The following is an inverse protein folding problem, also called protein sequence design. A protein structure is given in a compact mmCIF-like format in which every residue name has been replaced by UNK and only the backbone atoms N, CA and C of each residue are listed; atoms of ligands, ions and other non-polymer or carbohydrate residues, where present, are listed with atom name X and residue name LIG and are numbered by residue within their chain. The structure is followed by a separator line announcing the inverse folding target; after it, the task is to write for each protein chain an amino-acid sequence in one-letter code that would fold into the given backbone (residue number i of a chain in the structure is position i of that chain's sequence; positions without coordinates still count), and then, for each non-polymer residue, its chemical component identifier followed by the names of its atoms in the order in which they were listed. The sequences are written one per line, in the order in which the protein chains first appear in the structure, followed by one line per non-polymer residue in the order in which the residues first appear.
data_IF_269023381181
#
_entry.id   IF_269023381181
#
_cell.length_a   1.000
_cell.length_b   1.000
_cell.length_c   1.000
_cell.angle_alpha   90.00
_cell.angle_beta   90.00
_cell.angle_gamma   90.00
#
_symmetry.space_group_name_H-M   'P 1'
#
loop_
_entity.id
_entity.type
_entity.pdbx_description
1 polymer ?
#
# COMPACT_ATOMS: atom_id res chain seq x y z
N UNK A 1 -2.00 9.91 15.85
CA UNK A 1 -1.07 8.98 16.21
C UNK A 1 -1.98 7.66 16.05
N UNK A 2 -1.71 6.73 15.40
CA UNK A 2 -3.42 5.77 15.05
C UNK A 2 -3.14 4.81 16.38
N UNK A 3 -4.37 4.45 16.50
CA UNK A 3 -4.44 4.19 17.75
C UNK A 3 -5.44 2.28 17.05
N UNK A 4 -5.71 1.49 18.39
CA UNK A 4 -6.43 0.21 18.00
C UNK A 4 -7.76 0.56 17.91
N UNK A 5 -8.57 1.62 18.60
CA UNK A 5 -9.99 1.69 18.33
C UNK A 5 -10.16 2.54 16.90
N UNK A 6 -9.24 3.25 16.25
CA UNK A 6 -9.32 3.70 15.08
C UNK A 6 -10.06 2.53 13.95
N UNK A 7 -9.89 1.11 14.07
CA UNK A 7 -9.96 -0.21 13.43
C UNK A 7 -11.09 -0.73 13.56
N UNK A 8 -11.60 -0.43 14.59
CA UNK A 8 -12.38 -1.49 15.50
C UNK A 8 -13.80 -1.66 15.02
N UNK A 9 -14.21 -1.17 13.84
CA UNK A 9 -15.56 -0.73 13.26
C UNK A 9 -16.03 -1.34 12.36
N UNK A 10 -14.16 -1.21 11.41
CA UNK A 10 -14.18 -1.18 9.74
C UNK A 10 -13.13 -1.89 9.51
N UNK A 11 -12.48 -2.06 9.82
CA UNK A 11 -10.74 -2.73 9.98
C UNK A 11 -10.02 -2.38 9.42
N UNK A 12 -10.07 -0.86 8.93
CA UNK A 12 -9.13 0.21 8.07
C UNK A 12 -9.57 1.39 8.71
N UNK A 13 -8.21 2.16 8.48
CA UNK A 13 -8.33 3.42 8.82
C UNK A 13 -7.77 4.54 7.92
N UNK A 14 -8.21 5.73 7.59
CA UNK A 14 -7.61 6.95 6.46
C UNK A 14 -6.78 7.70 7.73
N UNK A 15 -5.64 7.52 7.10
CA UNK A 15 -4.61 8.93 8.02
C UNK A 15 -3.96 9.65 6.41
N UNK A 16 -3.64 11.12 6.81
CA UNK A 16 -2.96 11.65 6.17
C UNK A 16 -1.79 11.90 5.84
N UNK A 17 -0.89 11.55 4.83
CA UNK A 17 0.70 11.27 4.79
C UNK A 17 0.91 12.46 3.94
N UNK A 18 2.41 12.58 3.40
CA UNK A 18 2.95 13.45 2.90
C UNK A 18 2.18 13.66 1.80
N UNK A 19 2.46 15.45 1.50
CA UNK A 19 1.55 16.01 0.62
C UNK A 19 0.36 15.83 0.89
N UNK A 20 -0.26 16.10 2.01
CA UNK A 20 -1.67 16.03 2.66
C UNK A 20 -2.99 15.12 1.78
N UNK A 21 -1.93 14.06 1.37
CA UNK A 21 -2.85 12.92 0.67
C UNK A 21 -3.59 12.14 1.53
N UNK A 22 -4.52 11.75 1.07
CA UNK A 22 -5.25 10.37 1.90
C UNK A 22 -4.97 8.82 1.47
N UNK A 23 -4.33 8.18 2.69
CA UNK A 23 -3.82 6.80 2.55
C UNK A 23 -4.69 5.85 3.54
N UNK A 24 -5.27 5.22 2.86
CA UNK A 24 -6.53 4.14 3.62
C UNK A 24 -5.65 2.78 4.22
N UNK A 25 -5.40 3.14 5.38
CA UNK A 25 -4.43 1.72 6.50
C UNK A 25 -5.14 0.74 6.28
N UNK A 26 -5.09 -0.62 5.93
CA UNK A 26 -6.03 -1.69 6.57
C UNK A 26 -5.02 -2.74 6.69
N UNK A 27 -5.22 -3.94 6.92
CA UNK A 27 -4.97 -5.16 6.81
C UNK A 27 -5.14 -6.63 6.47
N UNK A 28 -4.26 -7.57 5.85
CA UNK A 28 -4.35 -8.67 5.48
C UNK A 28 -4.91 -9.72 5.90
N UNK A 29 -6.69 -9.64 5.76
CA UNK A 29 -7.48 -10.34 6.40
C UNK A 29 -6.57 -11.50 6.36
N UNK A 30 -6.32 -12.44 7.22
CA UNK A 30 -6.25 -13.58 7.58
C UNK A 30 -7.05 -14.41 7.02
N UNK A 31 -7.55 -15.80 6.01
CA UNK A 31 -8.70 -16.05 5.53
C UNK A 31 -9.52 -16.44 7.08
N UNK A 32 -10.74 -16.02 6.96
CA UNK A 32 -11.15 -15.75 8.39
C UNK A 32 -12.34 -17.04 7.94
N UNK A 33 -12.26 -17.78 9.08
CA UNK A 33 -13.49 -18.73 9.20
C UNK A 33 -14.46 -17.79 9.37
N UNK A 34 -15.33 -17.71 8.85
CA UNK A 34 -16.29 -16.61 8.63
C UNK A 34 -17.21 -16.28 9.69
N UNK A 35 -17.05 -15.59 10.57
CA UNK A 35 -17.91 -14.85 11.38
C UNK A 35 -17.46 -13.27 12.22
N UNK A 36 -17.91 -12.21 11.77
CA UNK A 36 -17.87 -11.32 12.81
C UNK A 36 -17.11 -10.16 11.59
N UNK A 37 -16.88 -9.06 10.80
CA UNK A 37 -16.12 -8.25 10.36
C UNK A 37 -14.68 -8.09 10.57
N UNK A 38 -14.40 -8.66 9.29
CA UNK A 38 -13.25 -9.12 9.14
C UNK A 38 -11.68 -8.52 8.72
N UNK A 39 -11.02 -8.00 10.12
CA UNK A 39 -10.12 -7.22 10.13
C UNK A 39 -9.03 -8.40 11.61
N UNK A 40 -7.65 -8.14 11.60
CA UNK A 40 -7.53 -8.49 12.75
C UNK A 40 -7.88 -8.60 14.12
N UNK A 41 -7.53 -9.77 14.88
CA UNK A 41 -8.04 -9.89 16.42
C UNK A 41 -7.61 -8.63 16.96
N UNK A 42 -7.69 -7.85 18.00
CA UNK A 42 -7.07 -6.83 18.87
C UNK A 42 -5.94 -6.99 18.90
N UNK A 43 -5.50 -8.23 19.99
CA UNK A 43 -3.99 -8.96 19.94
C UNK A 43 -2.99 -8.58 19.00
N UNK A 44 -3.47 -8.77 17.63
CA UNK A 44 -2.50 -8.59 16.19
C UNK A 44 -2.34 -7.29 15.95
N UNK A 45 -3.56 -6.63 16.33
CA UNK A 45 -3.47 -5.18 15.83
C UNK A 45 -2.49 -4.19 16.46
N UNK A 46 -2.87 -4.37 18.02
CA UNK A 46 -2.02 -4.16 19.00
C UNK A 46 -0.26 -4.77 18.74
N UNK A 47 0.22 -5.42 18.11
CA UNK A 47 1.36 -5.83 17.78
C UNK A 47 1.55 -5.34 16.45
N UNK A 48 0.70 -5.43 15.46
CA UNK A 48 1.29 -4.87 13.70
C UNK A 48 1.04 -2.92 14.05
N UNK A 49 0.37 -2.54 15.37
CA UNK A 49 0.80 -1.10 15.19
C UNK A 49 1.89 -0.36 15.23
N UNK A 50 2.99 -0.34 15.76
CA UNK A 50 3.98 -0.28 16.30
C UNK A 50 4.85 -0.24 14.50
N UNK A 51 4.56 -1.24 13.48
CA UNK A 51 5.42 -1.53 12.31
C UNK A 51 4.49 -0.64 11.30
N UNK A 52 2.98 -0.63 11.98
CA UNK A 52 2.18 0.62 10.42
C UNK A 52 2.93 1.67 10.88
N UNK A 53 3.21 2.52 12.30
CA UNK A 53 3.07 3.93 12.68
C UNK A 53 4.70 3.95 12.37
N UNK A 54 5.68 2.68 11.77
CA UNK A 54 6.82 2.87 11.52
C UNK A 54 7.38 3.42 9.86
N UNK A 55 6.16 2.45 9.71
CA UNK A 55 5.73 2.63 7.99
C UNK A 55 5.14 3.75 7.42
N UNK A 56 4.09 4.79 8.12
CA UNK A 56 3.85 6.12 7.83
C UNK A 56 5.34 7.20 8.08
N UNK A 57 5.77 6.89 8.93
CA UNK A 57 6.98 8.07 9.68
C UNK A 57 8.05 7.63 8.46
N UNK A 58 8.06 6.56 7.68
CA UNK A 58 9.06 6.23 6.37
C UNK A 58 8.33 6.44 5.36
N UNK A 59 6.97 6.58 5.05
CA UNK A 59 6.03 6.23 4.28
C UNK A 59 6.42 7.33 2.64
N UNK A 60 7.31 8.53 2.64
CA UNK A 60 7.87 9.06 1.55
C UNK A 60 8.93 8.57 1.05
N UNK A 61 9.82 7.95 1.72
CA UNK A 61 10.98 6.99 1.22
C UNK A 61 10.28 5.73 0.57
N UNK A 62 9.46 4.82 1.36
CA UNK A 62 8.93 3.66 0.54
C UNK A 62 7.65 3.58 -0.52
N UNK A 63 7.08 5.01 -0.03
CA UNK A 63 6.48 5.14 -1.75
C UNK A 63 7.15 5.57 -3.06
N UNK A 64 8.25 6.38 -3.13
CA UNK A 64 9.51 6.70 -4.40
C UNK A 64 10.08 5.27 -4.56
N UNK A 65 10.30 4.40 -3.81
CA UNK A 65 11.08 3.04 -3.64
C UNK A 65 9.96 2.24 -4.31
N UNK A 66 8.87 2.11 -4.43
CA UNK A 66 7.42 1.64 -4.97
C UNK A 66 7.52 1.74 -6.36
N UNK A 67 7.01 3.54 -6.49
CA UNK A 67 6.91 3.77 -8.10
C UNK A 67 8.29 3.18 -8.81
N UNK A 68 8.76 3.55 -8.24
CA UNK A 68 10.21 3.08 -8.95
C UNK A 68 10.28 1.99 -9.33
N UNK A 69 10.04 0.94 -8.46
CA UNK A 69 10.03 -0.70 -8.72
C UNK A 69 8.92 -1.13 -9.61
N UNK A 70 7.56 -0.26 -9.51
CA UNK A 70 6.47 -0.45 -10.66
C UNK A 70 7.12 0.02 -11.60
N UNK A 71 7.66 1.26 -12.31
CA UNK A 71 8.54 1.85 -13.28
C UNK A 71 9.45 0.46 -13.89
N UNK A 72 10.17 0.24 -13.20
CA UNK A 72 10.77 -0.58 -13.92
C UNK A 72 10.59 -2.17 -13.97
N UNK A 73 9.28 -2.50 -13.06
CA UNK A 73 8.50 -3.88 -13.58
C UNK A 73 7.15 -3.43 -14.87
N UNK A 74 7.25 -2.53 -15.82
CA UNK A 74 5.83 -2.26 -16.46
C UNK A 74 6.53 -1.44 -17.68
N UNK A 75 7.95 -1.08 -17.54
CA UNK A 75 8.60 0.32 -18.62
C UNK A 75 8.87 -0.55 -19.50
N UNK A 76 8.91 0.00 -21.16
CA UNK A 76 8.90 -0.58 -22.27
C UNK A 76 10.16 0.16 -22.51
N UNK A 77 11.17 -0.31 -23.44
CA UNK A 77 12.55 -0.01 -23.75
C UNK A 77 12.45 1.10 -24.76
N UNK A 78 11.32 1.60 -24.87
CA UNK A 78 11.23 3.02 -25.70
C UNK A 78 10.71 4.17 -25.00
N UNK A 79 10.22 3.42 -23.03
CA UNK A 79 10.21 4.62 -23.05
C UNK A 79 11.25 5.59 -22.36
N UNK A 80 10.86 6.89 -22.51
CA UNK A 80 11.79 8.09 -21.93
C UNK A 80 12.09 8.44 -20.75
N UNK A 81 12.91 9.12 -19.95
CA UNK A 81 12.75 10.15 -19.19
C UNK A 81 11.57 11.06 -19.16
N UNK A 82 10.92 11.36 -19.45
CA UNK A 82 9.89 12.53 -19.86
C UNK A 82 8.98 11.42 -19.16
N UNK A 83 8.35 10.39 -20.04
CA UNK A 83 7.26 9.04 -19.49
C UNK A 83 7.55 8.50 -18.35
N UNK A 84 9.02 8.17 -17.69
CA UNK A 84 8.96 8.12 -16.48
C UNK A 84 8.69 9.35 -15.54
N UNK A 85 9.09 10.33 -15.52
CA UNK A 85 9.15 11.89 -14.91
C UNK A 85 7.29 11.84 -14.91
N UNK A 86 6.74 11.81 -15.83
CA UNK A 86 5.04 12.04 -15.82
C UNK A 86 4.59 10.52 -14.97
N UNK A 87 5.17 9.40 -15.14
CA UNK A 87 4.55 8.27 -14.41
C UNK A 87 4.96 8.51 -12.92
N UNK A 88 6.01 9.21 -12.40
CA UNK A 88 6.94 9.29 -10.76
C UNK A 88 5.06 10.61 -10.50
N UNK A 89 5.36 11.59 -10.81
CA UNK A 89 4.03 12.08 -10.58
C UNK A 89 2.83 12.10 -10.51
N UNK A 90 2.86 11.13 -11.48
CA UNK A 90 1.12 10.33 -11.63
C UNK A 90 0.63 9.36 -10.32
N UNK A 91 1.94 8.36 -10.20
CA UNK A 91 1.62 7.35 -9.49
C UNK A 91 1.66 7.84 -7.99
N UNK A 92 0.42 7.59 -7.42
CA UNK A 92 0.48 7.98 -5.77
C UNK A 92 -0.31 6.76 -5.38
N UNK A 93 0.46 5.71 -3.99
CA UNK A 93 -0.43 4.89 -3.40
C UNK A 93 -1.50 5.79 -2.54
N UNK A 94 -2.72 4.43 -2.89
CA UNK A 94 -3.80 4.93 -2.43
C UNK A 94 -4.67 4.00 -1.22
N UNK A 95 -3.58 3.20 -1.13
CA UNK A 95 -3.84 1.99 0.49
C UNK A 95 -2.70 1.24 0.50
N UNK A 96 -2.51 1.20 1.59
CA UNK A 96 -1.52 0.44 2.71
C UNK A 96 -1.91 -0.82 3.29
N UNK A 97 -1.58 -2.10 2.61
CA UNK A 97 -2.13 -3.36 3.19
C UNK A 97 -1.24 -4.08 3.98
N UNK A 98 -1.54 -4.09 5.09
CA UNK A 98 -0.45 -4.78 6.00
C UNK A 98 -0.56 -5.86 6.35
N UNK A 99 0.25 -7.08 5.97
CA UNK A 99 0.07 -8.66 6.78
C UNK A 99 0.76 -9.07 7.92
N UNK A 100 0.26 -10.17 8.68
CA UNK A 100 0.70 -10.20 9.88
C UNK A 100 1.99 -10.41 9.92
N UNK A 101 2.70 -10.84 9.00
CA UNK A 101 4.09 -11.36 9.08
C UNK A 101 5.04 -9.98 8.71
N UNK A 102 4.45 -8.96 8.46
CA UNK A 102 5.17 -7.67 8.66
C UNK A 102 5.36 -7.17 7.25
N UNK A 103 5.31 -7.83 6.49
CA UNK A 103 5.52 -7.67 4.90
C UNK A 103 4.15 -6.91 4.47
N UNK A 104 4.25 -5.92 3.15
CA UNK A 104 3.04 -5.30 3.04
C UNK A 104 2.91 -4.81 1.83
N UNK A 105 1.71 -4.37 1.00
CA UNK A 105 1.76 -3.78 -0.06
C UNK A 105 0.89 -2.43 -0.33
N UNK A 106 1.37 -1.68 -0.93
CA UNK A 106 1.14 -0.68 -1.45
C UNK A 106 0.26 -0.33 -3.03
N UNK A 107 -1.12 -0.04 -2.97
CA UNK A 107 -2.00 -0.04 -3.98
C UNK A 107 -2.38 0.85 -4.86
N UNK A 108 -2.43 1.42 -6.03
CA UNK A 108 -2.10 2.57 -6.93
C UNK A 108 -3.70 2.58 -7.56
N UNK A 109 -5.27 2.86 -6.79
CA UNK A 109 -6.55 3.07 -7.59
C UNK A 109 -6.00 4.12 -8.43
N UNK A 110 -5.63 5.26 -8.67
CA UNK A 110 -5.70 6.45 -9.66
C UNK A 110 -4.21 5.60 -10.48
N UNK A 111 -4.36 5.81 -11.83
CA UNK A 111 -3.26 5.15 -12.28
C UNK A 111 -2.82 6.09 -13.56
N UNK A 112 -3.67 7.01 -13.72
CA UNK A 112 -3.64 8.06 -15.30
C UNK A 112 -3.40 7.31 -16.34
N UNK A 113 -4.88 6.39 -16.37
CA UNK A 113 -4.94 5.40 -17.61
C UNK A 113 -3.45 4.36 -18.44
N UNK A 114 -2.38 4.90 -17.11
CA UNK A 114 -1.85 3.27 -17.36
C UNK A 114 -2.00 2.15 -16.85
N UNK A 115 -3.58 1.58 -16.57
CA UNK A 115 -3.88 0.30 -16.71
C UNK A 115 -5.12 0.42 -17.44
N UNK A 116 -5.47 -0.84 -17.81
CA UNK A 116 -7.04 -0.58 -18.39
C UNK A 116 -7.90 -0.47 -17.38
N UNK A 117 -9.24 0.02 -17.44
CA UNK A 117 -9.81 0.04 -16.74
C UNK A 117 -10.38 -0.66 -15.92
N UNK A 118 -10.64 -1.06 -14.54
CA UNK A 118 -10.95 -1.51 -13.35
C UNK A 118 -10.02 -2.57 -13.01
N UNK A 119 -8.29 -2.03 -13.54
CA UNK A 119 -7.21 -2.90 -12.76
C UNK A 119 -6.56 -2.09 -12.14
N UNK A 120 -5.82 -2.15 -11.42
CA UNK A 120 -4.99 -1.98 -10.57
C UNK A 120 -3.65 -2.18 -10.09
N UNK A 121 -2.51 -1.63 -10.14
CA UNK A 121 -1.52 -2.44 -9.50
C UNK A 121 -1.38 -2.15 -8.19
N UNK A 122 -0.26 -3.48 -7.29
CA UNK A 122 0.14 -3.07 -6.10
C UNK A 122 1.39 -3.74 -6.12
N UNK A 123 2.16 -2.83 -5.55
CA UNK A 123 3.63 -3.38 -4.69
C UNK A 123 3.35 -4.02 -3.40
N UNK A 124 4.54 -5.21 -3.68
CA UNK A 124 4.44 -6.02 -2.37
C UNK A 124 5.57 -5.82 -1.66
N UNK A 125 5.83 -5.91 -0.62
CA UNK A 125 7.15 -5.46 0.03
C UNK A 125 7.52 -6.51 1.15
N UNK A 126 8.22 -7.31 1.41
CA UNK A 126 8.75 -7.73 2.79
C UNK A 126 8.60 -7.18 3.63
N UNK A 127 9.21 -7.96 4.80
CA UNK A 127 8.99 -6.96 6.15
C UNK A 127 10.35 -6.20 6.80
N UNK A 128 11.54 -6.25 5.81
CA UNK A 128 12.31 -5.43 5.78
C UNK A 128 12.02 -4.41 4.65
N UNK A 129 11.37 -4.26 4.28
CA UNK A 129 10.70 -3.12 3.21
C UNK A 129 11.69 -2.94 1.93
N UNK A 130 11.75 -4.19 1.52
CA UNK A 130 12.49 -4.48 0.46
C UNK A 130 11.04 -4.81 -0.92
N UNK A 131 11.21 -4.28 -2.37
CA UNK A 131 10.15 -4.59 -3.37
C UNK A 131 10.87 -6.34 -3.54
N UNK A 132 9.02 -7.08 -3.42
CA UNK A 132 9.65 -8.16 -3.84
C UNK A 132 8.64 -8.11 -5.02
N UNK A 133 7.34 -7.78 -5.56
CA UNK A 133 6.74 -8.31 -6.83
C UNK A 133 5.66 -7.33 -6.52
N UNK A 134 4.85 -7.43 -8.05
CA UNK A 134 3.94 -6.41 -8.53
C UNK A 134 2.77 -7.39 -8.71
N UNK A 135 2.11 -7.00 -8.35
CA UNK A 135 0.73 -7.54 -8.70
C UNK A 135 -0.59 -6.95 -9.61
N UNK A 136 -1.59 -7.08 -10.50
CA UNK A 136 -1.82 -6.35 -10.58
C UNK A 136 -3.91 -6.95 -10.47
N UNK A 137 -4.83 -6.63 -9.75
CA UNK A 137 -5.73 -6.61 -9.01
C UNK A 137 -6.91 -6.09 -9.99
N UNK A 138 -7.94 -6.45 -9.86
CA UNK A 138 -9.61 -6.14 -10.62
C UNK A 138 -10.72 -6.39 -9.96
#
# INVERSE_FOLDING_TARGET
MLHTDDFTDTGWATVRVADDRELVVSFDAAPATATAHGGPSPQTLAALLPRVRDLLADFGNIGRTAVDHLWQWGADPSDTDEDRAEFTATMHPSDLVVRTDGGFALHYQDTGGRMPDGYWPAVHFTADRTPDRVTVEC
#
